data_IF_109676957949
#
_entry.id   IF_109676957949
#
_cell.length_a   1.000
_cell.length_b   1.000
_cell.length_c   1.000
_cell.angle_alpha   90.00
_cell.angle_beta   90.00
_cell.angle_gamma   90.00
#
_symmetry.space_group_name_H-M   'P 1'
#
loop_
_entity.id
_entity.type
_entity.pdbx_description
1 polymer ?
#
# COMPACT_ATOMS: atom_id res chain seq x y z
N UNK A 1 -16.20 -27.76 9.93
CA UNK A 1 -16.64 -27.58 8.32
C UNK A 1 -18.69 -27.63 9.16
N UNK A 2 -19.24 -26.39 8.14
CA UNK A 2 -21.02 -26.69 8.72
C UNK A 2 -21.68 -27.47 8.37
N UNK A 3 -21.00 -29.04 7.71
CA UNK A 3 -22.13 -30.05 7.70
C UNK A 3 -22.47 -30.54 8.44
N UNK A 4 -22.10 -30.82 9.62
CA UNK A 4 -23.28 -31.37 10.54
C UNK A 4 -24.35 -30.60 11.47
N UNK A 5 -24.60 -29.10 10.89
CA UNK A 5 -25.54 -28.23 11.16
C UNK A 5 -25.41 -27.73 12.85
N UNK A 6 -24.10 -27.46 13.20
CA UNK A 6 -23.60 -26.88 14.97
C UNK A 6 -23.64 -25.46 14.04
N UNK A 7 -24.09 -24.37 14.91
CA UNK A 7 -23.99 -23.38 14.98
C UNK A 7 -22.76 -22.81 15.75
N UNK A 8 -21.28 -22.32 14.94
CA UNK A 8 -20.20 -21.86 15.48
C UNK A 8 -20.29 -20.49 15.73
N UNK A 9 -19.96 -19.73 16.24
CA UNK A 9 -19.09 -18.35 16.39
C UNK A 9 -17.99 -18.16 17.32
N UNK A 10 -17.61 -17.26 16.58
CA UNK A 10 -15.99 -16.90 17.39
C UNK A 10 -15.56 -15.32 17.16
N UNK A 11 -14.85 -15.08 18.69
CA UNK A 11 -14.29 -13.67 18.83
C UNK A 11 -13.02 -13.87 18.88
N UNK A 12 -12.22 -13.07 18.12
CA UNK A 12 -11.02 -13.13 18.01
C UNK A 12 -10.07 -11.72 18.66
N UNK A 13 -9.10 -11.60 18.89
CA UNK A 13 -8.31 -10.36 19.45
C UNK A 13 -8.01 -9.45 17.99
N UNK A 14 -7.95 -8.07 17.95
CA UNK A 14 -7.50 -7.21 17.02
C UNK A 14 -5.94 -7.01 16.73
N UNK A 15 -5.34 -8.43 16.92
CA UNK A 15 -4.01 -8.20 17.15
C UNK A 15 -3.08 -9.48 15.52
N UNK A 16 -2.42 -8.92 14.97
CA UNK A 16 -1.51 -8.81 13.81
C UNK A 16 -0.76 -10.33 14.39
N UNK A 17 -0.62 -11.28 15.37
CA UNK A 17 -0.42 -12.39 15.23
C UNK A 17 -1.05 -13.51 15.14
N UNK A 18 -2.69 -13.33 14.33
CA UNK A 18 -3.41 -14.09 13.57
C UNK A 18 -2.88 -14.50 12.48
N UNK A 19 -2.66 -16.07 12.02
CA UNK A 19 -1.88 -15.84 10.21
C UNK A 19 -3.13 -15.04 9.45
N UNK A 20 -3.02 -14.68 7.94
CA UNK A 20 -3.68 -14.67 6.93
C UNK A 20 -4.12 -16.00 7.00
N UNK A 21 -4.17 -16.95 7.15
CA UNK A 21 -4.52 -18.90 6.61
C UNK A 21 -5.89 -19.09 7.85
N UNK A 22 -5.24 -18.58 8.94
CA UNK A 22 -6.78 -18.98 9.87
C UNK A 22 -7.93 -17.53 9.45
N UNK A 23 -7.54 -16.36 9.38
CA UNK A 23 -8.50 -15.76 9.61
C UNK A 23 -9.12 -15.84 8.07
N UNK A 24 -8.93 -16.32 7.08
CA UNK A 24 -8.91 -16.83 5.95
C UNK A 24 -10.09 -18.07 5.66
N UNK A 25 -9.20 -19.24 6.75
CA UNK A 25 -10.22 -20.34 6.59
C UNK A 25 -11.64 -20.09 7.50
N UNK A 26 -11.56 -19.35 9.04
CA UNK A 26 -12.76 -19.25 10.00
C UNK A 26 -13.44 -18.43 8.92
N UNK A 27 -12.86 -17.30 8.00
CA UNK A 27 -14.09 -16.15 7.51
C UNK A 27 -14.81 -16.94 6.51
N UNK A 28 -14.33 -17.81 5.93
CA UNK A 28 -14.73 -19.40 4.90
C UNK A 28 -16.12 -19.80 5.30
N UNK A 29 -15.40 -20.50 6.69
CA UNK A 29 -16.55 -21.31 7.56
C UNK A 29 -17.58 -20.91 8.24
N UNK A 30 -17.42 -19.51 8.50
CA UNK A 30 -18.13 -19.03 9.61
C UNK A 30 -18.91 -17.26 9.25
N UNK A 31 -18.16 -17.25 8.14
CA UNK A 31 -18.70 -15.56 7.94
C UNK A 31 -18.87 -14.56 8.90
N UNK A 32 -20.20 -14.36 9.21
CA UNK A 32 -20.87 -13.02 9.90
C UNK A 32 -20.90 -13.62 11.49
N UNK A 33 -20.52 -14.68 11.61
CA UNK A 33 -20.06 -15.62 12.99
C UNK A 33 -18.73 -15.55 13.47
N UNK A 34 -17.74 -14.94 12.57
CA UNK A 34 -16.35 -14.99 12.46
C UNK A 34 -16.17 -13.25 13.26
N UNK A 35 -15.78 -13.03 13.99
CA UNK A 35 -15.74 -11.30 14.28
C UNK A 35 -14.79 -11.26 15.44
N UNK A 36 -13.98 -9.43 15.63
CA UNK A 36 -13.45 -9.48 15.87
C UNK A 36 -13.52 -8.12 17.15
N UNK A 37 -12.74 -8.29 17.88
CA UNK A 37 -12.93 -7.00 19.26
C UNK A 37 -12.79 -6.11 18.66
N UNK A 38 -13.45 -4.83 19.31
CA UNK A 38 -13.33 -3.95 18.95
C UNK A 38 -13.02 -2.91 20.14
N UNK A 39 -13.11 -3.28 21.61
CA UNK A 39 -13.02 -2.77 22.61
C UNK A 39 -11.29 -2.35 22.64
N UNK A 40 -10.76 -1.37 23.69
CA UNK A 40 -9.28 -0.95 23.93
C UNK A 40 -8.93 -1.94 25.01
N UNK A 41 -7.79 -2.51 25.02
CA UNK A 41 -7.47 -3.77 25.53
C UNK A 41 -7.24 -4.79 24.51
N UNK A 42 -6.60 -5.61 25.43
CA UNK A 42 -6.37 -7.68 24.66
C UNK A 42 -7.73 -8.21 25.10
N UNK A 43 -8.31 -8.80 23.93
CA UNK A 43 -9.31 -10.12 24.32
C UNK A 43 -8.14 -10.90 24.76
N UNK A 44 -7.94 -11.16 26.01
CA UNK A 44 -6.32 -12.46 26.39
C UNK A 44 -7.22 -13.59 26.99
N UNK A 45 -9.16 -13.93 26.60
CA UNK A 45 -9.84 -14.92 26.99
C UNK A 45 -9.17 -16.02 26.18
N UNK A 46 -9.27 -17.58 26.59
CA UNK A 46 -9.08 -18.78 26.12
C UNK A 46 -10.41 -19.34 26.72
N UNK A 47 -11.28 -19.47 26.09
CA UNK A 47 -12.76 -19.75 26.53
C UNK A 47 -13.39 -20.32 24.74
N UNK A 48 -14.14 -21.49 25.33
CA UNK A 48 -14.61 -22.34 24.36
C UNK A 48 -15.79 -23.14 25.28
N UNK A 49 -17.03 -22.92 24.43
CA UNK A 49 -18.38 -23.25 25.48
C UNK A 49 -19.33 -23.43 24.02
N UNK A 50 -19.71 -25.29 24.85
CA UNK A 50 -20.25 -26.09 23.78
C UNK A 50 -21.66 -26.33 24.13
N UNK A 51 -22.58 -26.03 23.85
CA UNK A 51 -24.08 -26.17 24.30
C UNK A 51 -24.89 -25.83 25.12
N UNK A 52 -24.32 -25.02 25.91
CA UNK A 52 -24.89 -23.73 27.08
C UNK A 52 -26.51 -23.31 27.15
N UNK A 53 -26.95 -23.58 26.05
CA UNK A 53 -28.39 -23.29 26.08
C UNK A 53 -28.92 -24.38 25.84
N UNK A 54 -28.69 -25.52 25.44
CA UNK A 54 -29.60 -26.73 25.45
C UNK A 54 -29.77 -27.37 26.89
N UNK A 55 -30.93 -27.72 27.09
CA UNK A 55 -31.46 -28.26 28.29
C UNK A 55 -31.35 -29.48 28.15
N UNK A 56 -31.33 -30.17 26.96
CA UNK A 56 -31.04 -32.10 26.63
C UNK A 56 -29.83 -32.39 26.25
N UNK A 57 -28.82 -31.53 26.84
CA UNK A 57 -27.41 -31.94 26.58
C UNK A 57 -26.56 -31.57 27.86
N UNK A 58 -24.94 -32.11 28.13
CA UNK A 58 -24.24 -31.88 28.80
C UNK A 58 -23.31 -30.66 28.72
N UNK A 59 -23.66 -29.71 29.04
CA UNK A 59 -23.24 -27.88 28.54
C UNK A 59 -21.71 -28.23 29.37
N UNK A 60 -20.70 -27.62 28.35
CA UNK A 60 -19.38 -27.90 28.62
C UNK A 60 -18.58 -26.23 28.38
N UNK A 61 -17.72 -25.99 29.35
CA UNK A 61 -16.53 -24.87 29.06
C UNK A 61 -15.27 -25.84 29.47
N UNK A 62 -14.58 -25.06 28.20
CA UNK A 62 -13.13 -25.04 28.27
C UNK A 62 -12.48 -23.94 28.57
N UNK A 63 -11.89 -23.23 29.28
CA UNK A 63 -10.94 -22.43 29.77
C UNK A 63 -10.01 -23.12 30.84
N UNK A 64 -8.82 -21.73 30.62
CA UNK A 64 -7.35 -21.60 31.71
C UNK A 64 -6.77 -20.57 30.41
N UNK A 65 -5.30 -21.13 30.76
CA UNK A 65 -3.96 -19.88 30.47
C UNK A 65 -3.74 -20.37 28.71
N UNK A 66 -4.16 -21.86 28.19
CA UNK A 66 -3.61 -22.26 27.20
C UNK A 66 -4.36 -21.72 25.94
N UNK A 67 -3.71 -21.13 24.81
CA UNK A 67 -3.92 -20.84 23.83
C UNK A 67 -4.07 -21.84 22.23
N UNK A 68 -4.95 -21.67 21.59
CA UNK A 68 -5.07 -22.87 20.74
C UNK A 68 -3.93 -23.08 19.99
N UNK A 69 -2.68 -22.80 19.82
CA UNK A 69 -1.05 -22.80 19.80
C UNK A 69 -0.49 -24.27 19.43
N UNK A 70 0.54 -24.39 18.56
CA UNK A 70 1.39 -25.30 18.74
C UNK A 70 2.40 -25.19 19.86
N UNK A 71 2.85 -23.77 20.07
CA UNK A 71 3.41 -23.51 21.76
C UNK A 71 2.98 -24.04 22.60
N UNK A 72 1.86 -23.44 23.17
CA UNK A 72 1.10 -23.65 24.08
C UNK A 72 0.81 -25.40 24.49
N UNK A 73 0.51 -26.50 23.13
CA UNK A 73 0.23 -27.81 23.46
C UNK A 73 1.77 -28.48 23.59
N UNK A 74 2.83 -27.80 23.33
CA UNK A 74 4.15 -28.58 22.82
C UNK A 74 5.82 -28.20 23.71
N UNK A 75 5.30 -26.78 24.08
CA UNK A 75 6.69 -25.75 24.86
C UNK A 75 6.47 -25.16 26.07
N UNK A 76 4.82 -24.56 26.32
CA UNK A 76 4.67 -24.03 27.32
C UNK A 76 3.86 -24.70 28.55
N UNK A 77 4.54 -24.50 29.90
CA UNK A 77 3.68 -24.78 30.98
C UNK A 77 2.33 -24.18 30.73
N UNK A 78 0.95 -25.14 30.37
CA UNK A 78 -0.19 -24.19 30.31
C UNK A 78 -1.29 -25.21 31.07
N UNK A 79 -2.33 -24.59 31.50
CA UNK A 79 -3.89 -25.62 31.92
C UNK A 79 -4.66 -24.62 30.93
N UNK A 80 -5.08 -26.36 30.82
CA UNK A 80 -6.72 -26.35 30.93
C UNK A 80 -7.65 -26.69 31.71
N UNK A 81 -8.63 -26.43 31.99
CA UNK A 81 -9.93 -27.18 32.73
C UNK A 81 -11.18 -27.49 31.64
N UNK A 82 -11.60 -28.14 31.95
CA UNK A 82 -12.60 -28.81 31.65
C UNK A 82 -13.94 -28.84 32.56
N UNK A 83 -14.90 -27.76 32.13
CA UNK A 83 -16.15 -28.36 33.42
C UNK A 83 -17.16 -28.59 32.53
N UNK A 84 -18.26 -29.44 33.70
CA UNK A 84 -19.40 -30.08 32.94
C UNK A 84 -20.51 -29.06 33.94
N UNK A 85 -20.76 -27.72 33.66
CA UNK A 85 -21.69 -27.25 34.77
C UNK A 85 -22.50 -26.77 33.69
N UNK A 86 -23.73 -26.50 33.84
CA UNK A 86 -24.54 -25.89 33.09
C UNK A 86 -24.89 -24.26 33.48
N UNK A 87 -24.53 -23.98 34.76
CA UNK A 87 -24.64 -22.72 34.82
C UNK A 87 -23.60 -21.92 35.42
N UNK A 88 -22.56 -22.74 34.98
CA UNK A 88 -20.99 -22.41 34.79
C UNK A 88 -20.88 -21.70 33.21
N UNK A 89 -21.22 -22.89 32.33
CA UNK A 89 -21.77 -22.59 31.21
C UNK A 89 -22.56 -21.45 30.76
N UNK A 90 -23.78 -21.39 31.43
CA UNK A 90 -24.64 -20.03 31.39
C UNK A 90 -23.65 -19.02 31.54
N UNK A 91 -22.82 -18.65 32.46
CA UNK A 91 -21.96 -17.66 32.75
C UNK A 91 -21.06 -16.46 32.03
N UNK A 92 -20.46 -17.99 31.16
CA UNK A 92 -19.92 -17.53 29.67
C UNK A 92 -20.02 -17.47 28.82
N UNK A 93 -21.43 -18.11 28.76
CA UNK A 93 -22.47 -17.56 27.38
C UNK A 93 -22.94 -15.96 27.37
N UNK A 94 -23.11 -15.55 28.57
CA UNK A 94 -23.00 -14.36 28.94
C UNK A 94 -22.34 -13.17 28.52
N UNK A 95 -21.66 -13.93 29.06
CA UNK A 95 -19.78 -13.02 28.62
C UNK A 95 -19.61 -12.96 27.41
N UNK A 96 -19.73 -14.04 26.69
CA UNK A 96 -19.68 -14.19 25.39
C UNK A 96 -20.52 -13.75 24.63
N UNK A 97 -21.92 -13.67 24.86
CA UNK A 97 -23.26 -13.19 24.36
C UNK A 97 -23.00 -11.39 23.83
N UNK A 98 -22.54 -10.96 25.24
CA UNK A 98 -22.19 -9.75 24.76
C UNK A 98 -21.09 -8.60 24.01
N UNK A 99 -19.99 -10.06 24.54
CA UNK A 99 -18.92 -9.75 23.42
C UNK A 99 -18.79 -9.49 21.87
N UNK A 100 -19.54 -10.60 21.79
CA UNK A 100 -19.90 -11.40 19.95
C UNK A 100 -20.44 -9.62 19.44
N UNK A 101 -21.64 -9.22 19.73
CA UNK A 101 -22.49 -8.17 19.93
C UNK A 101 -21.69 -6.74 20.06
N UNK A 102 -20.81 -6.66 20.36
CA UNK A 102 -19.60 -5.49 20.78
C UNK A 102 -18.77 -5.49 19.38
N UNK A 103 -18.71 -6.80 18.97
CA UNK A 103 -17.29 -7.28 17.70
C UNK A 103 -17.90 -6.66 16.62
N UNK A 104 -16.79 -6.73 16.07
CA UNK A 104 -16.98 -6.04 14.09
C UNK A 104 -17.25 -7.42 13.45
N UNK A 105 -18.05 -7.23 12.32
CA UNK A 105 -17.55 -8.79 11.41
C UNK A 105 -16.27 -8.66 10.69
N UNK A 106 -15.37 -9.12 10.71
CA UNK A 106 -14.20 -9.47 10.12
C UNK A 106 -14.95 -9.44 8.67
N UNK A 107 -14.25 -8.37 8.00
CA UNK A 107 -14.84 -8.08 6.48
C UNK A 107 -13.74 -8.76 5.45
N UNK A 108 -14.27 -10.40 5.07
CA UNK A 108 -13.18 -10.48 4.21
C UNK A 108 -12.60 -8.87 2.66
N UNK A 109 -10.98 -8.87 2.69
CA UNK A 109 -11.35 -7.87 1.73
C UNK A 109 -11.67 -7.90 0.15
N UNK A 110 -12.88 -6.99 0.37
CA UNK A 110 -13.58 -7.41 -1.12
C UNK A 110 -13.09 -6.95 -2.60
N UNK A 111 -12.10 -6.21 -2.32
CA UNK A 111 -11.34 -5.38 -3.19
C UNK A 111 -9.81 -5.83 -3.84
N UNK A 112 -9.16 -6.61 -4.46
CA UNK A 112 -7.62 -6.72 -4.54
C UNK A 112 -7.53 -5.38 -5.67
N UNK A 113 -6.34 -4.68 -5.38
CA UNK A 113 -5.94 -3.29 -5.66
C UNK A 113 -4.53 -3.21 -5.64
N UNK A 114 -3.85 -3.83 -6.53
CA UNK A 114 -2.28 -3.44 -6.30
C UNK A 114 -1.70 -1.59 -6.65
N UNK A 115 -2.41 -0.65 -7.12
CA UNK A 115 -2.23 0.46 -7.43
C UNK A 115 -1.73 0.24 -8.45
N UNK A 116 -1.64 1.93 -9.05
CA UNK A 116 -0.86 2.54 -10.40
C UNK A 116 0.17 1.65 -10.61
N UNK A 117 0.77 1.60 -11.94
CA UNK A 117 1.74 1.71 -12.40
C UNK A 117 2.77 2.58 -12.06
N UNK A 118 4.45 2.20 -11.07
CA UNK A 118 4.98 2.43 -10.33
C UNK A 118 6.52 2.63 -11.43
N UNK A 119 7.22 3.49 -11.35
CA UNK A 119 8.48 3.44 -12.40
C UNK A 119 9.90 3.83 -11.09
N UNK A 120 10.65 2.94 -10.70
CA UNK A 120 11.67 2.73 -9.46
C UNK A 120 13.08 2.65 -9.74
N UNK A 121 14.18 3.39 -9.14
CA UNK A 121 15.55 2.81 -9.25
C UNK A 121 15.95 1.81 -9.11
N UNK A 122 16.73 1.50 -10.19
CA UNK A 122 17.54 0.24 -10.01
C UNK A 122 18.21 0.60 -9.25
N UNK A 123 18.72 -1.37 -7.91
CA UNK A 123 18.83 -1.39 -6.23
C UNK A 123 17.90 -1.09 -5.02
N UNK A 124 16.86 -0.24 -5.54
CA UNK A 124 15.66 -0.28 -4.38
C UNK A 124 14.75 -1.27 -5.01
N UNK A 125 14.03 -1.79 -3.67
CA UNK A 125 13.07 -2.71 -3.35
C UNK A 125 11.51 -1.75 -3.12
N UNK A 126 10.66 -2.56 -3.98
CA UNK A 126 9.59 -2.15 -3.89
C UNK A 126 8.96 -3.78 -3.23
N UNK A 127 7.80 -3.21 -2.58
CA UNK A 127 7.23 -4.04 -1.56
C UNK A 127 5.62 -3.85 -2.05
N UNK A 128 5.24 -5.15 -2.71
CA UNK A 128 3.85 -5.18 -2.96
C UNK A 128 3.02 -6.18 -2.52
N UNK A 129 1.98 -5.45 -1.96
CA UNK A 129 0.71 -5.62 -1.09
C UNK A 129 -0.28 -5.81 -1.63
N UNK A 130 -0.74 -7.48 -1.44
CA UNK A 130 -2.23 -7.81 -1.98
C UNK A 130 -3.08 -7.21 -0.89
N UNK A 131 -2.82 -7.17 0.21
CA UNK A 131 -3.87 -6.59 1.58
C UNK A 131 -3.88 -8.15 1.97
N UNK A 132 -4.54 -8.10 3.38
CA UNK A 132 -4.79 -9.59 4.33
C UNK A 132 -6.50 -9.61 4.15
N UNK A 133 -6.52 -10.84 4.36
CA UNK A 133 -8.08 -11.35 4.29
C UNK A 133 -8.36 -12.19 3.30
N UNK A 134 -7.84 -12.35 2.00
CA UNK A 134 -7.53 -13.38 1.37
C UNK A 134 -7.77 -14.82 1.59
N UNK A 135 -8.36 -15.51 0.59
CA UNK A 135 -8.48 -17.13 1.04
C UNK A 135 -7.08 -17.58 0.92
N UNK A 136 -6.62 -16.98 -0.31
CA UNK A 136 -5.06 -17.72 -1.34
C UNK A 136 -4.59 -16.40 -2.01
N UNK A 137 -3.29 -16.84 -2.12
CA UNK A 137 -2.25 -15.36 -2.93
C UNK A 137 -1.85 -16.49 -4.12
N UNK A 138 -1.56 -15.76 -5.45
CA UNK A 138 -1.41 -16.36 -5.96
C UNK A 138 -0.63 -15.38 -7.00
N UNK A 139 0.74 -15.30 -6.78
CA UNK A 139 1.73 -13.88 -7.49
C UNK A 139 2.42 -14.39 -8.88
N UNK A 140 2.63 -14.06 -9.86
CA UNK A 140 3.03 -14.24 -11.08
C UNK A 140 4.20 -14.74 -10.79
N UNK A 141 4.79 -14.32 -9.85
CA UNK A 141 6.45 -15.22 -9.55
C UNK A 141 6.30 -16.66 -9.12
N UNK A 142 4.84 -17.00 -8.58
CA UNK A 142 4.69 -18.34 -7.95
C UNK A 142 4.75 -18.26 -6.22
N UNK A 143 4.61 -17.18 -5.76
CA UNK A 143 4.77 -16.66 -4.30
C UNK A 143 3.10 -17.17 -4.09
N UNK A 144 2.89 -17.48 -2.51
CA UNK A 144 1.41 -17.62 -1.92
C UNK A 144 1.40 -16.63 -0.50
N UNK A 145 1.95 -15.32 -0.88
CA UNK A 145 2.56 -14.97 0.28
C UNK A 145 1.47 -13.63 0.16
N UNK A 146 1.04 -12.96 1.07
CA UNK A 146 0.33 -11.67 1.35
C UNK A 146 1.24 -10.83 0.20
N UNK A 147 2.39 -10.48 0.27
CA UNK A 147 3.38 -9.59 -0.09
C UNK A 147 4.41 -10.22 -0.52
N UNK A 148 5.24 -9.55 -1.98
CA UNK A 148 5.98 -9.69 -2.38
C UNK A 148 7.23 -8.45 -2.20
N UNK A 149 8.70 -9.28 -2.53
CA UNK A 149 9.37 -8.13 -2.38
C UNK A 149 9.94 -8.10 -3.85
N UNK A 150 10.44 -7.21 -4.75
CA UNK A 150 10.63 -7.14 -6.06
C UNK A 150 11.92 -6.07 -6.58
N UNK A 151 12.54 -6.46 -6.63
CA UNK A 151 13.91 -5.35 -7.64
C UNK A 151 14.87 -5.84 -8.37
N UNK A 152 15.31 -5.05 -8.96
CA UNK A 152 16.72 -5.82 -10.20
C UNK A 152 17.25 -6.90 -10.09
N UNK A 153 17.23 -7.27 -9.17
CA UNK A 153 17.88 -8.47 -8.73
C UNK A 153 17.24 -9.63 -9.60
N UNK A 154 15.71 -9.56 -9.00
CA UNK A 154 14.98 -10.54 -9.45
C UNK A 154 14.34 -10.54 -11.04
N UNK A 155 14.27 -9.11 -11.66
CA UNK A 155 13.46 -8.67 -12.87
C UNK A 155 14.21 -7.78 -13.45
N UNK A 156 15.44 -7.36 -13.42
CA UNK A 156 16.17 -6.74 -14.52
C UNK A 156 16.08 -5.21 -14.47
N UNK A 157 16.75 -4.56 -15.21
CA UNK A 157 16.32 -3.61 -15.79
C UNK A 157 14.65 -3.18 -17.39
N UNK A 158 14.07 -2.40 -17.31
CA UNK A 158 12.77 -2.40 -18.06
C UNK A 158 11.68 -2.30 -17.11
N UNK A 159 10.81 -2.07 -17.82
CA UNK A 159 9.04 -2.75 -17.71
C UNK A 159 8.66 -4.16 -17.60
N UNK A 160 8.14 -4.73 -16.22
CA UNK A 160 7.44 -6.01 -16.06
C UNK A 160 6.38 -5.61 -15.43
N UNK A 161 5.10 -6.19 -15.75
CA UNK A 161 4.14 -6.60 -15.39
C UNK A 161 3.72 -7.96 -14.59
N UNK A 162 3.44 -7.75 -13.01
CA UNK A 162 3.32 -8.47 -12.22
C UNK A 162 2.05 -8.54 -12.03
N UNK A 163 1.42 -9.70 -11.71
CA UNK A 163 -0.18 -10.49 -11.39
C UNK A 163 -0.31 -10.63 -10.36
N UNK A 164 -1.25 -10.55 -9.46
CA UNK A 164 -1.79 -11.07 -8.18
C UNK A 164 -3.04 -11.83 -8.43
N UNK A 165 -3.44 -13.11 -8.08
CA UNK A 165 -4.75 -13.54 -7.67
C UNK A 165 -5.14 -14.28 -6.51
N UNK A 166 -6.54 -13.72 -6.20
CA UNK A 166 -6.63 -13.94 -4.93
C UNK A 166 -8.32 -14.26 -4.72
N UNK A 167 -8.56 -15.19 -3.59
CA UNK A 167 -9.47 -15.69 -3.72
C UNK A 167 -10.13 -15.27 -2.40
N UNK A 168 -11.69 -15.23 -2.73
CA UNK A 168 -12.63 -14.58 -1.32
C UNK A 168 -13.88 -15.08 -1.21
N UNK A 169 -14.67 -14.69 -0.38
CA UNK A 169 -16.15 -14.74 -0.63
C UNK A 169 -16.95 -14.57 -1.69
N UNK A 170 -16.34 -13.51 -2.43
CA UNK A 170 -17.01 -13.33 -3.59
C UNK A 170 -16.69 -13.64 -5.42
N UNK A 171 -15.26 -14.92 -4.48
CA UNK A 171 -14.91 -15.56 -5.85
C UNK A 171 -13.40 -14.66 -6.31
N UNK A 172 -12.75 -15.68 -7.33
CA UNK A 172 -11.35 -15.10 -8.04
C UNK A 172 -11.57 -13.59 -7.82
N UNK A 173 -10.33 -13.02 -7.47
CA UNK A 173 -9.69 -11.34 -8.04
C UNK A 173 -8.87 -11.39 -9.17
N UNK A 174 -8.41 -11.06 -9.59
CA UNK A 174 -6.83 -10.85 -10.30
C UNK A 174 -6.78 -9.07 -10.21
N UNK A 175 -5.50 -8.87 -10.06
CA UNK A 175 -4.98 -7.28 -10.64
C UNK A 175 -3.86 -7.38 -10.88
N UNK A 176 -3.41 -6.22 -11.89
CA UNK A 176 -1.96 -6.56 -12.33
C UNK A 176 -1.45 -5.11 -12.09
N UNK A 177 0.19 -4.91 -12.08
CA UNK A 177 0.64 -3.86 -11.91
C UNK A 177 2.10 -3.53 -13.01
N UNK A 178 2.61 -2.91 -13.63
CA UNK A 178 3.67 -2.56 -14.18
C UNK A 178 4.59 -1.89 -13.28
N UNK A 179 5.68 -2.47 -12.78
CA UNK A 179 7.19 -2.20 -12.28
C UNK A 179 8.13 -1.70 -13.73
N UNK A 180 8.63 -0.11 -13.50
CA UNK A 180 9.32 0.23 -14.60
C UNK A 180 10.76 0.48 -13.59
N UNK A 181 12.20 -0.61 -13.97
CA UNK A 181 13.11 -0.04 -13.08
C UNK A 181 14.37 0.45 -14.14
N UNK A 182 14.76 1.67 -14.32
CA UNK A 182 15.97 2.05 -14.32
C UNK A 182 17.00 2.87 -13.87
N UNK A 183 18.21 2.91 -14.59
CA UNK A 183 19.44 3.12 -13.96
C UNK A 183 19.42 4.62 -13.62
N UNK A 184 18.62 4.74 -11.95
CA UNK A 184 19.08 5.79 -11.62
C UNK A 184 20.40 5.95 -11.51
N UNK A 185 21.02 6.60 -12.18
CA UNK A 185 22.42 7.30 -11.82
C UNK A 185 22.82 7.95 -10.83
N UNK A 186 23.03 8.12 -9.81
CA UNK A 186 23.47 8.60 -8.61
C UNK A 186 23.49 10.24 -9.04
N UNK A 187 22.46 10.75 -9.92
CA UNK A 187 22.53 12.06 -10.05
C UNK A 187 20.67 12.11 -10.97
N UNK A 188 19.67 11.52 -10.46
CA UNK A 188 18.56 11.70 -10.45
C UNK A 188 18.09 12.76 -10.09
N UNK A 189 18.54 13.77 -10.65
CA UNK A 189 18.58 15.11 -11.25
C UNK A 189 18.60 15.96 -12.37
N UNK A 190 18.98 14.56 -13.19
CA UNK A 190 19.71 14.97 -14.37
C UNK A 190 18.95 14.37 -15.80
N UNK A 191 18.30 13.54 -15.85
CA UNK A 191 17.15 13.38 -16.99
C UNK A 191 15.98 13.92 -17.50
N UNK A 192 15.40 15.31 -16.31
CA UNK A 192 15.07 16.05 -17.01
C UNK A 192 16.05 17.21 -17.19
N UNK A 193 17.58 17.69 -16.51
CA UNK A 193 18.35 18.43 -16.71
C UNK A 193 18.92 18.59 -18.19
N UNK A 194 18.76 17.21 -18.99
CA UNK A 194 19.20 16.91 -20.22
C UNK A 194 18.22 17.25 -21.03
N UNK A 195 17.51 17.46 -21.17
CA UNK A 195 16.01 17.93 -22.17
C UNK A 195 15.68 19.21 -21.48
N UNK A 196 16.09 19.98 -20.78
CA UNK A 196 15.76 21.12 -20.25
C UNK A 196 16.76 21.76 -19.81
N UNK A 197 17.76 22.62 -21.05
CA UNK A 197 19.06 23.28 -20.58
C UNK A 197 19.00 24.90 -21.36
N UNK A 198 19.68 25.69 -20.39
CA UNK A 198 19.61 27.44 -20.48
C UNK A 198 21.48 27.44 -21.06
N UNK A 199 21.41 27.67 -22.34
CA UNK A 199 23.01 28.15 -22.98
C UNK A 199 23.08 29.22 -23.99
N UNK A 200 24.34 30.24 -23.98
CA UNK A 200 25.30 30.42 -23.00
C UNK A 200 24.97 30.82 -21.43
N UNK A 201 25.11 29.95 -20.43
CA UNK A 201 24.82 30.46 -19.00
C UNK A 201 26.11 30.52 -18.37
N UNK A 202 27.22 31.48 -17.93
CA UNK A 202 26.31 33.28 -18.07
C UNK A 202 26.14 33.60 -19.32
N UNK A 203 25.38 34.51 -19.27
CA UNK A 203 25.30 34.80 -20.75
C UNK A 203 24.95 36.94 -20.97
N UNK A 204 25.22 37.61 -22.26
CA UNK A 204 25.56 39.03 -22.14
C UNK A 204 23.50 39.56 -22.71
N UNK A 205 23.70 39.05 -23.99
CA UNK A 205 22.45 39.53 -24.51
C UNK A 205 21.60 38.39 -24.58
N UNK A 206 21.86 36.97 -25.60
CA UNK A 206 20.71 36.19 -25.43
C UNK A 206 21.25 34.79 -24.96
N UNK A 207 20.35 33.92 -24.62
CA UNK A 207 20.21 32.83 -23.96
C UNK A 207 19.52 31.95 -25.22
N UNK A 208 19.73 30.80 -25.44
CA UNK A 208 19.09 29.83 -25.94
C UNK A 208 18.78 28.81 -25.20
N UNK A 209 17.31 28.22 -25.48
CA UNK A 209 16.77 26.83 -24.26
C UNK A 209 16.46 25.72 -24.98
N UNK A 210 17.29 24.69 -24.85
CA UNK A 210 16.37 23.21 -25.19
C UNK A 210 15.36 22.83 -24.60
N UNK A 211 14.58 22.34 -25.03
CA UNK A 211 13.47 21.98 -24.42
C UNK A 211 13.42 20.13 -24.90
N UNK A 212 12.64 19.53 -24.38
CA UNK A 212 11.82 18.10 -24.48
C UNK A 212 10.91 18.44 -25.82
N UNK A 213 10.95 17.40 -26.52
CA UNK A 213 10.38 17.39 -27.63
C UNK A 213 8.75 17.48 -28.02
N UNK A 214 8.38 17.23 -26.98
CA UNK A 214 6.85 16.73 -26.09
C UNK A 214 6.33 18.38 -26.31
N UNK A 215 6.79 19.15 -25.65
CA UNK A 215 7.28 20.31 -24.98
C UNK A 215 7.45 21.78 -26.02
N UNK A 216 5.81 22.23 -25.64
CA UNK A 216 5.55 23.30 -26.45
C UNK A 216 4.98 24.67 -25.72
N UNK A 217 6.09 25.39 -25.52
CA UNK A 217 5.73 26.40 -24.33
C UNK A 217 5.10 27.27 -24.90
N UNK A 218 4.38 28.28 -24.46
CA UNK A 218 3.41 29.65 -24.76
C UNK A 218 4.28 31.21 -24.44
N UNK A 219 4.58 30.74 -23.26
CA UNK A 219 5.13 31.77 -22.90
C UNK A 219 6.31 30.95 -22.07
N UNK A 220 7.57 32.25 -22.07
CA UNK A 220 8.39 31.84 -20.82
C UNK A 220 8.63 33.54 -20.19
N UNK A 221 9.23 33.01 -19.32
CA UNK A 221 9.06 34.05 -17.96
C UNK A 221 10.37 34.15 -17.39
N UNK A 222 10.65 35.86 -16.84
CA UNK A 222 12.01 35.47 -16.17
C UNK A 222 11.49 36.38 -15.04
N UNK A 223 12.35 36.01 -13.66
CA UNK A 223 12.32 36.41 -12.32
C UNK A 223 13.75 36.40 -11.69
N UNK A 224 13.58 38.08 -10.67
CA UNK A 224 14.53 38.30 -9.99
C UNK A 224 14.87 37.20 -9.12
N UNK A 225 15.73 36.75 -8.41
CA UNK A 225 15.78 36.38 -7.43
C UNK A 225 14.96 36.94 -6.01
N UNK A 226 14.16 38.06 -6.28
CA UNK A 226 13.09 38.18 -5.06
C UNK A 226 11.56 37.64 -5.51
N UNK A 227 11.78 37.29 -6.64
CA UNK A 227 10.45 36.39 -7.31
C UNK A 227 9.38 37.44 -7.86
N UNK A 228 9.93 38.81 -8.19
CA UNK A 228 9.18 39.49 -9.70
C UNK A 228 9.41 38.78 -10.73
N UNK A 229 8.57 39.25 -11.36
CA UNK A 229 8.61 39.13 -12.86
C UNK A 229 9.40 39.93 -13.44
N UNK A 230 10.30 40.11 -14.20
CA UNK A 230 11.14 41.12 -14.44
C UNK A 230 11.15 41.05 -16.24
N UNK A 231 10.68 39.87 -17.07
CA UNK A 231 10.62 39.82 -18.39
C UNK A 231 9.29 38.63 -18.33
N UNK A 232 8.88 38.77 -19.45
CA UNK A 232 7.88 37.43 -20.27
C UNK A 232 8.07 37.85 -21.71
N UNK A 233 8.22 36.73 -22.41
CA UNK A 233 8.00 36.46 -23.75
C UNK A 233 7.42 35.56 -24.42
N UNK A 234 7.03 35.66 -25.57
CA UNK A 234 5.88 35.21 -26.54
C UNK A 234 6.90 34.03 -27.39
N UNK A 235 6.58 32.85 -27.10
CA UNK A 235 7.67 31.90 -27.79
C UNK A 235 7.62 32.00 -29.06
N UNK A 236 8.42 33.00 -29.84
CA UNK A 236 8.64 32.38 -31.48
C UNK A 236 9.93 31.71 -32.29
N UNK A 237 9.45 30.79 -32.26
CA UNK A 237 10.63 29.60 -33.10
C UNK A 237 11.67 29.91 -34.15
N UNK A 238 12.90 30.17 -33.99
CA UNK A 238 13.74 30.49 -35.28
C UNK A 238 14.39 29.14 -35.40
N UNK A 239 13.85 28.32 -36.31
CA UNK A 239 14.62 26.83 -36.35
C UNK A 239 14.36 26.40 -35.16
N UNK A 240 15.02 25.21 -34.70
CA UNK A 240 14.92 24.28 -33.95
C UNK A 240 15.57 24.78 -32.22
N UNK A 241 15.79 26.08 -32.10
CA UNK A 241 16.38 26.35 -30.73
C UNK A 241 15.28 27.83 -30.78
N UNK A 242 15.04 27.99 -29.39
CA UNK A 242 14.22 29.12 -28.64
C UNK A 242 15.21 30.08 -28.46
N UNK A 243 15.10 31.31 -28.79
CA UNK A 243 16.34 32.60 -28.23
C UNK A 243 15.75 33.44 -27.46
N UNK A 244 16.33 34.11 -26.26
CA UNK A 244 15.90 34.66 -25.66
C UNK A 244 16.54 36.24 -25.29
N UNK A 245 16.10 37.01 -25.46
CA UNK A 245 17.11 38.31 -25.40
C UNK A 245 16.45 38.69 -24.13
N UNK A 246 17.97 38.93 -23.48
CA UNK A 246 18.10 39.41 -22.22
C UNK A 246 19.05 40.91 -21.83
N UNK A 247 19.23 41.49 -22.69
CA UNK A 247 20.04 42.43 -22.82
C UNK A 247 19.76 43.90 -21.87
N UNK A 248 18.41 43.70 -21.97
CA UNK A 248 18.14 45.10 -21.34
C UNK A 248 17.43 44.87 -19.41
N UNK A 249 18.57 43.13 -19.35
CA UNK A 249 18.41 42.76 -18.03
C UNK A 249 19.54 43.74 -17.33
N UNK A 250 19.76 43.87 -15.85
CA UNK A 250 21.01 44.59 -15.32
C UNK A 250 21.80 42.65 -14.79
N UNK A 251 22.75 43.09 -15.17
CA UNK A 251 23.79 42.09 -14.39
C UNK A 251 23.27 41.21 -13.32
N UNK A 252 22.66 40.33 -13.00
CA UNK A 252 22.64 39.42 -11.43
C UNK A 252 22.07 38.24 -11.99
N UNK A 253 21.10 37.68 -10.90
CA UNK A 253 21.21 36.32 -11.10
C UNK A 253 19.46 36.21 -11.54
N UNK A 254 18.61 35.51 -11.93
CA UNK A 254 17.50 35.46 -12.53
C UNK A 254 17.11 33.77 -12.19
N UNK A 255 16.04 33.75 -12.37
CA UNK A 255 15.22 31.96 -12.61
C UNK A 255 14.33 32.33 -13.51
N UNK A 256 14.68 31.41 -14.88
CA UNK A 256 13.75 31.33 -15.99
C UNK A 256 12.84 30.14 -15.82
N UNK A 257 11.55 30.64 -16.35
CA UNK A 257 10.42 29.47 -15.93
C UNK A 257 9.49 29.31 -17.47
N UNK A 258 9.53 28.02 -17.56
CA UNK A 258 8.40 27.68 -18.70
C UNK A 258 7.55 27.07 -18.09
N UNK A 259 6.31 26.99 -18.92
CA UNK A 259 5.00 26.43 -18.47
C UNK A 259 4.28 25.75 -19.83
N UNK A 260 4.35 24.40 -19.77
CA UNK A 260 3.86 23.72 -20.74
C UNK A 260 2.68 22.41 -20.13
N UNK A 261 1.69 22.84 -20.45
CA UNK A 261 0.59 21.85 -19.50
C UNK A 261 0.42 21.74 -17.95
N UNK A 262 0.21 21.06 -17.72
CA UNK A 262 0.73 20.93 -16.25
C UNK A 262 1.93 20.45 -15.73
N UNK A 263 3.11 20.96 -16.58
CA UNK A 263 4.65 20.33 -16.38
C UNK A 263 4.93 22.09 -15.91
N UNK A 264 6.01 22.55 -14.85
CA UNK A 264 6.60 23.54 -15.32
C UNK A 264 8.24 23.44 -14.86
N UNK A 265 9.00 24.07 -15.53
CA UNK A 265 10.25 23.68 -15.87
C UNK A 265 11.23 24.97 -15.19
N UNK A 266 12.27 24.77 -14.28
CA UNK A 266 12.62 26.27 -13.73
C UNK A 266 14.48 25.95 -14.09
N UNK A 267 15.20 26.91 -14.08
CA UNK A 267 16.52 26.77 -14.23
C UNK A 267 17.03 28.32 -13.60
N UNK A 268 18.13 28.47 -13.54
CA UNK A 268 19.23 29.38 -12.73
C UNK A 268 19.75 29.99 -14.22
N UNK A 269 19.94 31.01 -14.57
CA UNK A 269 20.29 32.40 -15.39
C UNK A 269 21.23 32.87 -14.67
N UNK A 270 22.86 33.07 -15.25
CA UNK A 270 23.12 34.29 -14.92
C UNK A 270 23.74 35.17 -16.20
N UNK A 271 23.27 36.55 -15.61
CA UNK A 271 23.54 37.54 -16.60
C UNK A 271 24.61 38.71 -15.81
N UNK A 272 25.92 38.49 -17.35
CA UNK A 272 27.05 39.30 -17.00
C UNK A 272 26.90 40.99 -17.53
#
# INVERSE_FOLDING_TARGET
>A
RRQNGVLCRVVVDDDASCSDQVVATLTQALGTNFRETTESGILHHKVLIADALQTNSNPVVLTGSHNWSNNAEIRNDENTLILYDANIANLYYQEFSQRFKQSRVIAPNSILDLGPDISVCAGQKVILDAGTGFFSYLWSNGSTASQIIVDTSGMGLGSITLSCTVNNVYGTQTDQITITFFTCTSIEDNLTKRQFSIYPNPTREFFKMQLPPDVKPQFIEVYGIQGQMVMRQTTRLVGDSLEINVSELNAGIYMVRVLAGNKVYVARLLKQ
#
